data_IF_142133283505
#
_entry.id   IF_142133283505
#
_cell.length_a   1.000
_cell.length_b   1.000
_cell.length_c   1.000
_cell.angle_alpha   90.00
_cell.angle_beta   90.00
_cell.angle_gamma   90.00
#
_symmetry.space_group_name_H-M   'P 1'
#
loop_
_entity.id
_entity.type
_entity.pdbx_description
1 polymer ?
#
# COMPACT_ATOMS: atom_id res chain seq x y z
N UNK A 1 -0.90 -5.79 -4.60
CA UNK A 1 0.45 -6.37 -4.01
C UNK A 1 0.25 -5.98 -2.87
N UNK A 2 0.26 -6.77 -2.11
CA UNK A 2 0.35 -6.84 -0.22
C UNK A 2 2.22 -6.37 -0.10
N UNK A 3 2.38 -4.92 1.01
CA UNK A 3 3.65 -4.97 1.79
C UNK A 3 3.35 -5.06 3.07
N UNK A 4 4.14 -6.20 3.42
CA UNK A 4 4.76 -5.89 4.97
C UNK A 4 5.66 -4.68 5.09
N UNK A 5 4.96 -3.86 6.32
CA UNK A 5 5.71 -2.63 6.95
C UNK A 5 5.61 -2.53 8.29
N UNK A 6 7.18 -3.43 8.62
CA UNK A 6 7.22 -3.97 9.68
C UNK A 6 7.96 -2.73 10.39
N UNK A 7 7.69 -1.79 11.33
CA UNK A 7 8.17 -1.00 12.09
C UNK A 7 8.83 0.55 11.37
N UNK A 8 7.69 0.28 10.38
CA UNK A 8 8.02 1.54 9.01
C UNK A 8 8.72 1.15 8.47
N UNK A 9 9.75 0.28 8.17
CA UNK A 9 10.79 0.05 7.27
C UNK A 9 10.31 0.82 5.64
N UNK A 10 8.77 0.46 5.45
CA UNK A 10 8.81 0.87 4.60
C UNK A 10 7.72 2.46 3.67
N UNK A 11 7.92 3.02 4.87
CA UNK A 11 7.62 4.30 5.34
C UNK A 11 7.86 5.39 3.90
N UNK A 12 9.26 5.06 3.73
CA UNK A 12 9.81 6.33 2.61
C UNK A 12 9.15 6.25 1.51
N UNK A 13 9.49 4.88 1.31
CA UNK A 13 8.78 4.08 -0.11
C UNK A 13 7.34 4.19 -0.36
N UNK A 14 6.11 4.11 1.01
CA UNK A 14 5.00 4.68 0.71
C UNK A 14 5.00 6.20 0.16
N UNK A 15 5.88 7.12 1.46
CA UNK A 15 5.61 8.27 0.82
C UNK A 15 6.43 8.98 -0.45
N UNK A 16 7.26 8.23 -0.91
CA UNK A 16 7.82 8.13 -2.71
C UNK A 16 6.62 8.13 -3.55
N UNK A 17 5.28 7.53 -3.08
CA UNK A 17 4.71 6.90 -4.08
C UNK A 17 3.09 8.20 -3.70
N UNK A 18 2.80 8.12 -2.70
CA UNK A 18 1.97 9.32 -2.22
C UNK A 18 2.42 10.74 -3.37
N UNK A 19 3.50 11.54 -3.10
CA UNK A 19 4.43 12.44 -3.63
C UNK A 19 4.12 12.40 -5.11
N UNK A 20 4.58 11.03 -6.07
CA UNK A 20 4.26 10.71 -7.28
C UNK A 20 3.18 10.55 -7.78
N UNK A 21 1.70 10.74 -6.70
CA UNK A 21 0.35 10.39 -7.32
C UNK A 21 -0.10 11.97 -7.17
N UNK A 22 0.80 12.82 -6.04
CA UNK A 22 0.05 14.14 -6.03
C UNK A 22 0.70 15.43 -7.33
N UNK A 23 2.17 14.83 -7.55
CA UNK A 23 2.50 15.57 -8.58
C UNK A 23 2.26 14.94 -9.84
N UNK A 24 1.06 13.94 -10.34
CA UNK A 24 0.28 13.34 -11.43
C UNK A 24 1.02 12.28 -11.80
N UNK A 25 2.10 12.25 -11.94
CA UNK A 25 3.12 11.07 -12.18
C UNK A 25 2.28 9.70 -12.02
N UNK A 26 1.31 9.46 -11.12
CA UNK A 26 0.78 7.88 -10.78
C UNK A 26 -0.61 8.50 -10.94
N UNK A 27 -1.44 7.76 -11.21
CA UNK A 27 -2.88 7.98 -11.20
C UNK A 27 -3.07 7.68 -10.20
N UNK A 28 -4.23 8.59 -9.51
CA UNK A 28 -4.29 8.23 -8.48
C UNK A 28 -5.35 6.65 -8.02
N UNK A 29 -6.06 6.34 -8.68
CA UNK A 29 -7.01 4.83 -8.39
C UNK A 29 -5.46 3.99 -8.51
N UNK A 30 -4.20 3.92 -8.86
CA UNK A 30 -2.96 3.33 -8.77
C UNK A 30 -2.47 3.12 -7.13
N UNK A 31 -2.60 3.88 -6.21
CA UNK A 31 -1.85 4.44 -5.22
C UNK A 31 -2.79 2.85 -4.42
N UNK A 32 -4.01 2.66 -4.88
CA UNK A 32 -4.12 1.56 -4.10
C UNK A 32 -3.69 0.24 -4.49
N UNK A 33 -2.75 0.26 -5.43
CA UNK A 33 -2.34 -1.54 -5.61
C UNK A 33 -1.38 -1.82 -4.53
N UNK A 34 -0.59 -1.33 -3.89
CA UNK A 34 0.13 -1.56 -2.82
C UNK A 34 -1.03 -1.44 -1.44
N UNK A 35 -1.43 -2.59 -0.97
CA UNK A 35 -1.88 -2.38 0.50
C UNK A 35 -0.87 -2.56 1.90
N UNK A 36 -0.64 -1.93 2.25
CA UNK A 36 0.59 -2.01 3.63
C UNK A 36 -0.28 -2.19 5.08
N UNK A 37 0.28 -3.36 5.64
CA UNK A 37 0.21 -3.42 7.16
C UNK A 37 1.49 -3.73 7.50
N UNK A 38 1.03 -3.67 9.35
CA UNK A 38 2.01 -3.67 10.13
C UNK A 38 2.65 -5.26 10.62
N UNK A 39 1.43 -6.06 9.97
CA UNK A 39 1.75 -7.25 10.90
C UNK A 39 0.81 -8.15 9.96
N UNK A 40 1.65 -9.51 9.37
CA UNK A 40 1.29 -10.65 8.65
C UNK A 40 -0.48 -10.95 8.39
N UNK A 41 -0.54 -11.12 9.53
CA UNK A 41 -2.62 -10.91 9.84
C UNK A 41 -2.81 -10.29 9.16
N UNK A 42 -2.76 -8.95 9.66
CA UNK A 42 -3.56 -7.97 9.20
C UNK A 42 -3.25 -7.71 7.35
N UNK A 43 -1.79 -8.23 7.11
CA UNK A 43 -1.87 -7.95 5.51
C UNK A 43 -3.41 -9.01 5.04
N UNK A 44 -3.06 -9.99 5.32
CA UNK A 44 -3.52 -11.00 4.92
C UNK A 44 -5.42 -10.60 4.48
N UNK A 45 -5.52 -10.35 6.15
CA UNK A 45 -6.77 -9.98 6.21
C UNK A 45 -7.51 -9.17 5.45
N UNK A 46 -6.29 -7.99 5.34
CA UNK A 46 -6.95 -6.58 4.08
C UNK A 46 -6.88 -7.34 2.73
N UNK A 47 -5.87 -8.18 1.89
CA UNK A 47 -5.97 -8.69 0.84
C UNK A 47 -6.88 -9.65 0.68
N UNK A 48 -7.55 -10.66 1.23
CA UNK A 48 -8.82 -11.10 1.48
C UNK A 48 -10.06 -10.20 1.51
N UNK A 49 -10.26 -9.13 1.96
CA UNK A 49 -11.34 -8.33 2.00
C UNK A 49 -11.31 -7.49 0.45
N UNK A 50 -10.11 -7.44 -0.26
CA UNK A 50 -10.10 -6.90 -1.35
C UNK A 50 -10.32 -8.05 -2.67
N UNK A 51 -10.35 -9.17 -2.60
CA UNK A 51 -10.47 -10.09 -3.36
C UNK A 51 -11.88 -10.50 -3.53
N UNK A 52 -13.09 -10.17 -2.93
CA UNK A 52 -14.24 -10.24 -2.47
C UNK A 52 -14.91 -9.44 -2.99
N UNK A 53 -14.70 -8.63 -3.82
CA UNK A 53 -15.82 -7.19 -4.60
C UNK A 53 -15.06 -7.51 -6.21
#
# INVERSE_FOLDING_TARGET
VGLLNVDGYYNSLLSFIDKAVDEGFIAPAARYIIVSAQTAHELICKLESKAVN
#
